data_IF_176408405158
#
_entry.id   IF_176408405158
#
_cell.length_a   1.000
_cell.length_b   1.000
_cell.length_c   1.000
_cell.angle_alpha   90.00
_cell.angle_beta   90.00
_cell.angle_gamma   90.00
#
_symmetry.space_group_name_H-M   'P 1'
#
loop_
_entity.id
_entity.type
_entity.pdbx_description
1 polymer ?
#
# COMPACT_ATOMS: atom_id res chain seq x y z
N UNK A 1 34.62 16.62 15.12
CA UNK A 1 35.09 15.49 15.21
C UNK A 1 34.96 15.04 13.78
N UNK A 2 35.36 14.63 12.83
CA UNK A 2 35.17 14.01 11.46
C UNK A 2 34.27 13.38 11.79
N UNK A 3 33.33 12.96 10.68
CA UNK A 3 32.71 11.79 10.12
C UNK A 3 33.72 11.27 9.49
N UNK A 4 34.01 9.94 9.89
CA UNK A 4 34.69 8.82 9.10
C UNK A 4 33.39 9.19 7.58
N UNK A 5 34.47 8.96 6.63
CA UNK A 5 33.48 8.63 5.47
C UNK A 5 33.69 7.04 5.03
N UNK A 6 32.74 6.27 5.73
CA UNK A 6 32.76 5.01 5.23
C UNK A 6 31.99 4.71 4.22
N UNK A 7 32.88 4.15 3.35
CA UNK A 7 32.87 3.73 2.03
C UNK A 7 31.49 2.41 1.66
N UNK A 8 30.97 2.78 0.27
CA UNK A 8 29.72 2.08 0.94
C UNK A 8 30.21 0.57 0.32
N UNK A 9 29.44 -0.28 1.22
CA UNK A 9 29.70 -1.14 1.39
C UNK A 9 28.06 -2.66 1.02
N UNK A 10 28.49 -3.21 0.17
CA UNK A 10 27.57 -4.03 -0.94
C UNK A 10 26.88 -5.08 0.28
N UNK A 11 27.81 -5.41 1.52
CA UNK A 11 27.39 -5.98 2.56
C UNK A 11 25.91 -5.34 3.51
N UNK A 12 25.60 -4.35 3.27
CA UNK A 12 24.39 -3.43 3.93
C UNK A 12 23.21 -3.96 3.24
N UNK A 13 23.64 -4.88 2.22
CA UNK A 13 22.14 -6.24 1.93
C UNK A 13 21.80 -7.33 2.29
N UNK A 14 22.81 -7.52 3.16
CA UNK A 14 23.19 -8.82 3.74
C UNK A 14 22.08 -8.86 4.66
N UNK A 15 21.14 -7.79 5.64
CA UNK A 15 20.22 -8.60 6.43
C UNK A 15 18.39 -9.15 5.42
N UNK A 16 18.67 -8.37 4.30
CA UNK A 16 17.62 -8.83 3.29
C UNK A 16 18.23 -9.70 2.81
N UNK A 17 18.94 -10.70 2.22
CA UNK A 17 19.53 -11.77 1.79
C UNK A 17 18.82 -12.87 3.05
N UNK A 18 19.56 -12.41 4.13
CA UNK A 18 19.86 -13.34 5.40
C UNK A 18 17.94 -13.76 5.90
N UNK A 19 17.11 -12.42 5.78
CA UNK A 19 15.73 -12.77 5.56
C UNK A 19 14.99 -13.94 4.80
N UNK A 20 15.29 -13.61 3.20
CA UNK A 20 15.39 -14.10 2.44
C UNK A 20 15.23 -15.91 2.63
N UNK A 21 16.76 -15.90 2.72
CA UNK A 21 17.19 -17.38 3.19
C UNK A 21 16.76 -18.01 4.61
N UNK A 22 16.52 -17.79 5.42
CA UNK A 22 15.89 -18.27 6.43
C UNK A 22 14.91 -18.54 5.99
N UNK A 23 13.93 -17.56 5.68
CA UNK A 23 12.11 -18.24 4.97
C UNK A 23 12.39 -19.12 4.28
N UNK A 24 12.76 -18.77 3.24
CA UNK A 24 13.07 -19.82 1.63
C UNK A 24 13.39 -21.38 2.49
N UNK A 25 14.66 -21.25 2.82
CA UNK A 25 15.46 -22.75 3.46
C UNK A 25 14.39 -23.65 4.57
N UNK A 26 13.49 -22.78 5.03
CA UNK A 26 13.02 -23.09 6.38
C UNK A 26 11.66 -23.60 5.44
N UNK A 27 10.86 -22.74 4.66
CA UNK A 27 9.81 -22.79 4.01
C UNK A 27 9.81 -24.22 2.77
N UNK A 28 11.15 -24.92 2.30
CA UNK A 28 11.29 -25.67 1.63
C UNK A 28 11.68 -26.98 2.71
N UNK A 29 12.28 -27.14 3.69
CA UNK A 29 12.20 -27.94 4.76
C UNK A 29 11.10 -28.49 5.09
N UNK A 30 10.10 -27.16 5.37
CA UNK A 30 9.06 -28.05 5.75
C UNK A 30 7.60 -28.18 4.92
N UNK A 31 8.00 -27.92 3.51
CA UNK A 31 7.46 -28.46 2.27
C UNK A 31 5.79 -26.76 2.41
N UNK A 32 6.08 -25.74 2.94
CA UNK A 32 4.97 -25.24 3.65
C UNK A 32 5.95 -23.89 3.75
N UNK A 33 5.40 -23.02 2.85
CA UNK A 33 5.30 -21.59 2.91
C UNK A 33 4.73 -20.67 4.17
N UNK A 34 3.95 -21.72 4.75
CA UNK A 34 3.03 -20.24 6.08
C UNK A 34 3.45 -21.43 7.62
N UNK A 35 4.26 -22.13 7.61
CA UNK A 35 4.56 -22.69 8.74
C UNK A 35 5.51 -22.46 9.03
N UNK A 36 6.81 -21.50 8.43
CA UNK A 36 7.62 -20.52 9.17
C UNK A 36 6.70 -19.04 9.37
N UNK A 37 6.70 -18.91 10.89
CA UNK A 37 6.41 -17.36 10.84
C UNK A 37 7.20 -16.53 10.49
N UNK A 38 7.27 -15.22 9.60
CA UNK A 38 7.14 -14.51 9.00
C UNK A 38 7.66 -13.51 9.86
N UNK A 39 7.34 -13.55 10.67
CA UNK A 39 7.71 -12.26 11.99
C UNK A 39 9.26 -13.00 12.88
N UNK A 40 9.77 -14.28 12.72
CA UNK A 40 10.61 -14.54 13.11
C UNK A 40 12.20 -14.59 12.28
N UNK A 41 11.39 -14.51 10.92
CA UNK A 41 12.52 -14.55 10.02
C UNK A 41 12.90 -12.62 9.99
N UNK A 42 12.20 -12.03 10.22
CA UNK A 42 12.26 -10.38 10.24
C UNK A 42 13.23 -9.96 12.09
N UNK A 43 12.52 -10.95 12.52
CA UNK A 43 13.37 -10.97 14.05
C UNK A 43 15.08 -10.91 13.71
N UNK A 44 15.03 -12.25 13.41
CA UNK A 44 16.67 -13.21 12.96
C UNK A 44 17.34 -11.74 12.20
N UNK A 45 16.46 -11.36 11.22
CA UNK A 45 17.27 -10.77 10.24
C UNK A 45 17.72 -9.12 10.78
N UNK A 46 16.78 -8.61 11.97
CA UNK A 46 17.07 -7.45 12.08
C UNK A 46 18.22 -7.49 13.33
N UNK A 47 18.26 -8.50 13.64
CA UNK A 47 19.50 -8.91 14.95
C UNK A 47 20.68 -8.69 14.17
N UNK A 48 20.37 -9.73 12.77
CA UNK A 48 21.98 -9.54 12.02
C UNK A 48 22.37 -8.08 11.48
N UNK A 49 20.94 -7.32 11.08
CA UNK A 49 21.14 -6.23 11.00
C UNK A 49 21.89 -5.16 11.76
N UNK A 50 21.49 -5.12 12.87
CA UNK A 50 22.31 -4.48 14.18
C UNK A 50 23.43 -5.13 14.16
N UNK A 51 23.62 -6.47 14.35
CA UNK A 51 24.92 -7.19 14.43
C UNK A 51 25.88 -6.36 13.26
N UNK A 52 25.49 -6.38 12.03
CA UNK A 52 27.05 -5.88 10.71
C UNK A 52 26.86 -4.71 10.99
N UNK A 53 26.11 -3.60 11.23
CA UNK A 53 26.05 -2.15 10.90
C UNK A 53 27.10 -1.28 11.50
N UNK A 54 27.87 -0.83 10.80
CA UNK A 54 29.15 0.29 10.51
C UNK A 54 28.64 1.27 11.84
N UNK A 55 28.15 1.30 12.26
CA UNK A 55 27.10 2.44 13.18
C UNK A 55 28.01 3.05 14.61
N UNK A 56 29.19 2.09 14.73
CA UNK A 56 30.09 2.10 16.10
C UNK A 56 29.23 1.67 16.77
N UNK A 57 29.38 2.21 18.60
CA UNK A 57 29.13 0.87 19.48
C UNK A 57 27.47 0.85 19.27
N UNK A 58 27.22 -0.53 19.89
CA UNK A 58 26.07 -1.19 19.70
C UNK A 58 24.83 -0.46 20.17
N UNK A 59 24.56 0.62 21.27
CA UNK A 59 23.60 1.39 21.67
C UNK A 59 23.46 2.55 20.89
N UNK A 60 24.31 2.68 19.41
CA UNK A 60 23.90 3.70 18.82
C UNK A 60 23.32 2.92 17.49
N UNK A 61 23.64 1.57 17.42
CA UNK A 61 22.85 0.53 16.31
C UNK A 61 21.03 0.73 16.59
N UNK A 62 21.18 0.18 17.84
CA UNK A 62 20.19 -0.14 18.14
C UNK A 62 19.46 1.24 18.27
N UNK A 63 20.24 2.61 18.09
CA UNK A 63 19.28 3.62 18.61
C UNK A 63 18.53 4.00 17.31
N UNK A 64 19.47 3.74 16.35
CA UNK A 64 19.49 3.74 15.19
C UNK A 64 18.23 3.30 14.33
N UNK A 65 18.52 1.80 14.62
CA UNK A 65 17.11 1.07 14.60
C UNK A 65 15.74 1.12 15.19
N UNK A 66 15.97 1.76 16.13
CA UNK A 66 15.02 2.21 16.37
C UNK A 66 13.77 3.76 16.14
N UNK A 67 14.94 4.41 15.46
CA UNK A 67 14.62 5.69 14.93
C UNK A 67 14.12 5.33 13.61
N UNK A 68 14.48 4.58 12.84
CA UNK A 68 13.85 3.93 11.54
C UNK A 68 12.06 2.83 12.11
N UNK A 69 12.59 2.30 12.93
CA UNK A 69 11.04 1.30 13.62
C UNK A 69 9.69 2.28 13.50
N UNK A 70 10.36 3.70 14.52
CA UNK A 70 9.53 4.99 14.98
C UNK A 70 9.14 6.30 13.47
N UNK A 71 10.01 5.84 12.22
CA UNK A 71 9.57 6.76 11.42
C UNK A 71 8.19 6.73 10.96
N UNK A 72 8.02 8.45 10.80
CA UNK A 72 6.35 8.69 10.21
C UNK A 72 5.71 8.30 9.54
N UNK A 73 6.19 7.18 8.36
CA UNK A 73 5.59 6.54 8.04
C UNK A 73 5.25 5.07 8.47
N UNK A 74 5.77 4.47 9.08
CA UNK A 74 5.81 3.31 9.91
C UNK A 74 4.70 3.38 10.38
N UNK A 75 4.82 4.38 11.33
CA UNK A 75 3.65 4.73 12.59
C UNK A 75 2.43 4.86 12.04
N UNK A 76 2.24 5.83 10.87
CA UNK A 76 1.40 5.84 9.94
C UNK A 76 0.45 4.67 9.54
N UNK A 77 1.30 3.61 8.95
CA UNK A 77 0.79 2.15 8.48
C UNK A 77 0.27 1.62 9.68
N UNK A 78 1.19 1.68 10.74
CA UNK A 78 0.50 0.75 12.30
C UNK A 78 -0.91 1.52 12.62
N UNK A 79 -0.82 3.20 12.57
CA UNK A 79 -2.37 3.53 13.00
C UNK A 79 -3.53 2.69 11.82
N UNK A 80 -3.03 2.54 10.59
CA UNK A 80 -4.08 2.11 9.51
C UNK A 80 -4.39 0.79 9.65
N UNK A 81 -3.04 0.09 10.26
CA UNK A 81 -3.61 -1.31 10.57
C UNK A 81 -4.60 -1.80 11.49
N UNK A 82 -4.52 -1.21 13.14
CA UNK A 82 -4.90 -1.34 14.46
C UNK A 82 -6.15 -0.50 13.87
N UNK A 83 -6.69 0.58 13.23
CA UNK A 83 -8.02 0.57 12.84
C UNK A 83 -8.90 0.15 11.80
N UNK A 84 -7.90 -0.55 10.58
CA UNK A 84 -8.35 -1.43 9.95
C UNK A 84 -9.00 -2.85 10.66
N UNK A 85 -7.98 -3.19 11.21
CA UNK A 85 -8.63 -4.58 12.18
C UNK A 85 -9.67 -4.09 13.41
N UNK A 86 -9.80 -3.18 13.84
CA UNK A 86 -11.09 -2.82 14.73
C UNK A 86 -12.37 -3.02 13.54
N UNK A 87 -12.09 -2.35 12.80
CA UNK A 87 -13.22 -1.86 11.48
C UNK A 87 -13.70 -3.21 10.82
N UNK A 88 -13.17 -4.16 10.38
CA UNK A 88 -12.85 -5.29 9.96
C UNK A 88 -13.62 -6.29 10.63
N UNK A 89 -13.30 -6.62 12.28
CA UNK A 89 -13.68 -7.53 13.18
C UNK A 89 -14.89 -6.78 13.71
N UNK A 90 -15.61 -5.47 13.53
CA UNK A 90 -16.76 -5.01 14.06
C UNK A 90 -17.42 -4.83 13.22
N UNK A 91 -17.54 -4.62 12.09
CA UNK A 91 -18.19 -4.57 10.27
C UNK A 91 -18.65 -6.61 10.45
N UNK A 92 -18.12 -7.42 10.57
CA UNK A 92 -18.23 -8.64 11.05
C UNK A 92 -19.16 -8.80 12.08
N UNK A 93 -18.99 -8.65 12.98
CA UNK A 93 -19.94 -8.86 14.28
C UNK A 93 -21.15 -8.44 14.01
N UNK A 94 -20.99 -7.26 13.13
CA UNK A 94 -22.86 -6.50 13.25
C UNK A 94 -22.92 -7.70 11.71
N UNK A 95 -22.71 -7.91 10.83
CA UNK A 95 -23.29 -8.35 10.21
C UNK A 95 -22.85 -7.48 8.80
N UNK A 96 -22.31 -6.84 8.75
CA UNK A 96 -21.99 -5.50 8.25
C UNK A 96 -21.61 -5.98 6.54
N UNK A 97 -20.49 -6.97 6.66
CA UNK A 97 -19.89 -7.49 5.75
C UNK A 97 -20.84 -8.51 4.47
N UNK A 98 -21.44 -9.07 5.69
CA UNK A 98 -22.68 -10.55 4.51
C UNK A 98 -23.56 -9.77 3.98
N UNK A 99 -23.84 -8.39 4.78
CA UNK A 99 -25.13 -7.97 4.36
C UNK A 99 -24.67 -6.61 2.58
N UNK A 100 -22.96 -6.34 2.74
CA UNK A 100 -22.63 -5.70 1.65
C UNK A 100 -22.04 -6.75 0.46
N UNK A 101 -21.90 -7.90 0.65
CA UNK A 101 -21.67 -9.19 0.18
C UNK A 101 -23.11 -9.39 -0.54
N UNK A 102 -24.08 -9.34 -0.21
CA UNK A 102 -25.46 -9.95 -0.34
C UNK A 102 -25.67 -8.90 -1.24
N UNK A 103 -25.55 -7.85 -1.00
CA UNK A 103 -26.22 -6.75 -1.94
C UNK A 103 -25.22 -6.58 -3.32
N UNK A 104 -23.72 -7.12 -3.42
CA UNK A 104 -23.07 -6.76 -4.31
C UNK A 104 -23.32 -8.04 -4.61
N UNK A 105 -24.02 -9.40 -4.80
CA UNK A 105 -24.34 -10.28 -5.77
C UNK A 105 -25.67 -10.21 -5.86
N UNK A 106 -26.81 -8.99 -5.82
CA UNK A 106 -27.69 -8.65 -5.84
C UNK A 106 -28.07 -8.12 -6.92
N UNK A 107 -27.02 -7.23 -7.49
CA UNK A 107 -26.70 -5.73 -8.10
C UNK A 107 -25.79 -6.25 -9.21
N UNK A 108 -25.08 -6.98 -8.75
CA UNK A 108 -23.40 -7.63 -9.81
C UNK A 108 -24.25 -8.98 -10.90
N UNK A 109 -24.02 -8.94 -11.86
CA UNK A 109 -23.77 -10.31 -12.52
C UNK A 109 -22.69 -10.98 -12.00
N UNK A 110 -22.99 -12.22 -11.93
CA UNK A 110 -21.50 -12.97 -11.70
C UNK A 110 -20.11 -12.92 -12.35
N UNK A 111 -20.64 -12.49 -13.89
CA UNK A 111 -19.50 -12.07 -14.57
C UNK A 111 -19.12 -11.36 -14.50
N UNK A 112 -19.50 -9.75 -13.91
CA UNK A 112 -19.12 -8.52 -13.56
C UNK A 112 -18.10 -8.20 -12.22
N UNK A 113 -18.55 -9.36 -11.31
CA UNK A 113 -18.08 -9.26 -9.90
C UNK A 113 -16.46 -9.05 -10.29
N UNK A 114 -15.44 -10.04 -10.43
CA UNK A 114 -13.98 -9.49 -10.41
C UNK A 114 -13.54 -8.33 -11.05
N UNK A 115 -14.25 -8.08 -12.07
CA UNK A 115 -13.99 -6.95 -12.95
C UNK A 115 -14.42 -5.58 -12.19
N UNK A 116 -15.68 -5.88 -11.74
CA UNK A 116 -16.56 -4.83 -10.87
C UNK A 116 -15.33 -4.48 -9.15
N UNK A 117 -14.84 -5.92 -8.53
CA UNK A 117 -14.01 -5.79 -7.79
C UNK A 117 -13.13 -5.03 -8.07
N UNK A 118 -12.06 -5.19 -9.29
CA UNK A 118 -11.12 -4.53 -9.56
C UNK A 118 -11.15 -3.31 -9.35
N UNK A 119 -12.43 -2.75 -10.45
CA UNK A 119 -12.53 -1.35 -11.22
C UNK A 119 -12.82 -0.90 -9.64
N UNK A 120 -13.81 -0.76 -8.48
CA UNK A 120 -13.86 -0.38 -7.06
C UNK A 120 -12.61 -0.01 -6.75
N UNK A 121 -11.71 -0.84 -6.20
CA UNK A 121 -10.42 -0.90 -5.82
C UNK A 121 -9.66 -0.02 -6.44
N UNK A 122 -9.50 0.36 -7.94
CA UNK A 122 -8.83 1.14 -8.59
C UNK A 122 -9.13 2.82 -8.19
N UNK A 123 -10.87 2.99 -7.95
CA UNK A 123 -11.01 4.63 -8.11
C UNK A 123 -11.03 4.53 -6.22
N UNK A 124 -11.04 3.97 -5.75
CA UNK A 124 -10.85 4.29 -4.05
C UNK A 124 -9.44 4.57 -3.61
N UNK A 125 -8.67 3.75 -4.57
CA UNK A 125 -7.20 4.11 -4.13
C UNK A 125 -6.65 5.13 -4.91
N UNK A 126 -7.42 5.35 -6.08
CA UNK A 126 -7.29 7.04 -6.53
C UNK A 126 -7.54 7.95 -5.87
N UNK A 127 -8.66 8.00 -5.30
CA UNK A 127 -9.29 8.86 -4.24
C UNK A 127 -9.17 9.07 -3.25
N UNK A 128 -8.35 8.27 -2.41
CA UNK A 128 -7.75 8.01 -1.22
C UNK A 128 -6.47 7.93 -1.09
N UNK A 129 -5.53 8.05 -2.10
CA UNK A 129 -3.93 7.68 -2.20
C UNK A 129 -3.56 6.80 -1.39
N UNK A 130 -4.10 5.94 -1.06
CA UNK A 130 -3.29 4.43 -0.21
C UNK A 130 -3.55 3.47 -1.11
N UNK A 131 -2.67 2.30 -1.21
CA UNK A 131 -3.02 1.12 -1.77
C UNK A 131 -3.17 0.72 -0.45
N UNK A 132 -2.55 0.86 0.80
CA UNK A 132 -2.88 -0.01 2.05
C UNK A 132 -3.85 -0.07 2.67
N UNK A 133 -4.25 1.54 2.74
CA UNK A 133 -6.07 2.11 3.27
C UNK A 133 -6.97 1.06 2.18
N UNK A 134 -7.23 0.83 0.73
CA UNK A 134 -8.08 0.69 0.28
C UNK A 134 -8.02 -0.69 0.34
N UNK A 135 -7.15 -1.37 -0.11
CA UNK A 135 -6.76 -3.11 0.64
C UNK A 135 -7.40 -3.60 1.90
N UNK A 136 -7.32 -2.44 2.87
CA UNK A 136 -7.38 -3.14 4.51
C UNK A 136 -9.36 -3.19 3.78
N UNK A 137 -9.55 -1.70 3.45
CA UNK A 137 -11.20 -1.37 3.33
C UNK A 137 -11.97 -2.69 2.39
N UNK A 138 -11.59 -3.11 1.47
CA UNK A 138 -12.09 -3.84 0.65
C UNK A 138 -11.46 -5.74 1.23
N UNK A 139 -10.78 -5.50 1.31
CA UNK A 139 -10.57 -7.35 1.74
C UNK A 139 -11.65 -8.05 2.33
N UNK A 140 -12.16 -7.49 3.42
CA UNK A 140 -13.66 -8.85 4.08
C UNK A 140 -14.89 -8.42 3.05
N UNK A 141 -15.11 -7.39 2.21
CA UNK A 141 -15.86 -7.54 1.48
C UNK A 141 -15.44 -8.67 0.16
N UNK A 142 -14.27 -8.47 0.08
CA UNK A 142 -13.81 -9.65 -1.27
C UNK A 142 -13.52 -11.02 -0.47
N UNK A 143 -13.23 -11.55 0.47
CA UNK A 143 -13.51 -12.66 1.10
C UNK A 143 -14.37 -13.19 1.08
N UNK A 144 -15.56 -12.39 1.59
CA UNK A 144 -17.12 -12.43 1.73
C UNK A 144 -17.50 -13.14 0.52
N UNK A 145 -17.20 -12.10 -0.62
CA UNK A 145 -17.79 -12.98 -2.14
C UNK A 145 -17.11 -13.91 -2.34
N UNK A 146 -16.04 -14.12 -2.29
CA UNK A 146 -15.03 -15.27 -2.78
C UNK A 146 -15.51 -16.86 -1.88
N UNK A 147 -15.95 -16.84 -0.68
CA UNK A 147 -16.56 -17.67 -0.03
C UNK A 147 -18.06 -17.74 -0.27
N UNK A 148 -18.92 -16.89 -0.79
CA UNK A 148 -20.20 -17.16 -1.41
C UNK A 148 -20.14 -17.67 -2.69
N UNK A 149 -19.13 -17.84 -3.75
CA UNK A 149 -18.83 -17.78 -4.38
C UNK A 149 -18.23 -18.82 -5.22
N UNK A 150 -17.49 -19.72 -4.47
CA UNK A 150 -16.79 -20.46 -4.37
C UNK A 150 -15.52 -20.28 -5.34
N UNK A 151 -15.15 -19.17 -5.76
CA UNK A 151 -14.13 -18.16 -5.97
C UNK A 151 -13.10 -18.29 -5.00
N UNK A 152 -12.05 -18.66 -5.48
CA UNK A 152 -10.54 -18.75 -4.56
C UNK A 152 -10.10 -17.26 -3.83
N UNK A 153 -10.22 -17.28 -2.90
CA UNK A 153 -10.26 -16.42 -1.97
C UNK A 153 -8.36 -15.66 -1.67
N UNK A 154 -7.46 -16.14 -2.20
CA UNK A 154 -6.28 -15.68 -2.49
C UNK A 154 -6.37 -15.19 -3.55
N UNK A 155 -6.89 -15.26 -4.84
CA UNK A 155 -7.30 -14.97 -6.04
C UNK A 155 -8.39 -13.87 -6.53
N UNK A 156 -9.36 -13.55 -5.27
CA UNK A 156 -9.82 -12.26 -5.20
C UNK A 156 -9.56 -11.08 -4.32
N UNK A 157 -8.47 -11.49 -3.62
CA UNK A 157 -8.06 -10.86 -2.65
C UNK A 157 -6.53 -10.25 -3.79
N UNK A 158 -5.89 -11.31 -4.30
CA UNK A 158 -5.14 -10.56 -5.64
C UNK A 158 -5.40 -9.61 -6.58
N UNK A 159 -6.84 -9.62 -6.98
CA UNK A 159 -7.76 -8.57 -7.94
C UNK A 159 -7.88 -7.02 -6.90
N UNK A 160 -8.39 -7.09 -5.08
CA UNK A 160 -8.02 -6.04 -4.72
C UNK A 160 -6.62 -5.40 -4.73
N UNK A 161 -5.98 -5.95 -4.48
CA UNK A 161 -4.64 -5.61 -4.67
C UNK A 161 -3.97 -5.14 -5.78
N UNK A 162 -4.60 -5.64 -6.98
CA UNK A 162 -4.15 -4.90 -7.74
C UNK A 162 -4.55 -3.80 -8.86
N UNK A 163 -6.24 -4.09 -8.48
CA UNK A 163 -6.65 -2.48 -8.50
C UNK A 163 -6.30 -1.43 -7.40
N UNK A 164 -5.96 -1.44 -5.98
CA UNK A 164 -5.20 -0.60 -5.38
C UNK A 164 -4.23 -0.06 -5.61
N UNK A 165 -3.06 -0.78 -6.24
CA UNK A 165 -1.72 -0.92 -6.41
C UNK A 165 -1.82 0.36 -7.90
N UNK A 166 -2.62 -0.05 -8.78
CA UNK A 166 -3.00 1.00 -10.11
C UNK A 166 -3.53 2.06 -9.43
N UNK A 167 -4.73 1.88 -9.05
CA UNK A 167 -5.01 3.57 -8.05
C UNK A 167 -4.01 4.28 -7.53
N UNK A 168 -3.31 3.79 -6.67
CA UNK A 168 -2.10 4.63 -5.92
C UNK A 168 -1.02 5.23 -6.55
N UNK A 169 -0.96 4.13 -7.71
CA UNK A 169 0.24 4.51 -8.84
C UNK A 169 -0.48 6.17 -9.47
N UNK A 170 -1.83 6.16 -10.02
CA UNK A 170 -2.31 7.15 -10.66
C UNK A 170 -2.35 8.35 -9.74
N UNK A 171 -2.64 8.08 -8.32
CA UNK A 171 -3.51 9.02 -7.42
C UNK A 171 -2.15 10.59 -7.34
N UNK A 172 -2.98 11.48 -7.17
CA UNK A 172 -2.46 12.84 -7.15
C UNK A 172 -1.72 13.01 -6.26
N UNK A 173 -2.12 12.55 -4.83
CA UNK A 173 -2.51 12.51 -3.35
C UNK A 173 -1.33 11.63 -2.65
N UNK A 174 -1.20 10.35 -3.27
CA UNK A 174 -0.30 9.31 -2.77
C UNK A 174 0.73 9.90 -2.24
N UNK A 175 1.66 9.39 -1.51
CA UNK A 175 2.76 9.93 -0.76
C UNK A 175 4.23 9.16 -1.11
N UNK A 176 3.65 7.87 -1.94
CA UNK A 176 4.66 7.48 -2.83
C UNK A 176 4.84 7.84 -4.07
N UNK A 177 4.15 8.48 -5.12
CA UNK A 177 3.96 9.44 -5.63
C UNK A 177 4.60 10.98 -5.88
N UNK A 178 4.27 11.79 -4.36
CA UNK A 178 4.63 12.91 -3.89
C UNK A 178 6.44 12.78 -3.68
N UNK A 179 6.41 11.56 -2.96
CA UNK A 179 8.48 11.34 -2.62
C UNK A 179 9.03 10.92 -4.00
N UNK A 180 7.90 10.77 -5.25
CA UNK A 180 8.86 9.91 -6.04
C UNK A 180 9.29 11.56 -7.18
N UNK A 181 8.24 12.13 -7.53
CA UNK A 181 7.84 13.03 -8.04
C UNK A 181 8.77 14.06 -7.75
N UNK A 182 9.28 14.59 -5.94
CA UNK A 182 9.44 15.41 -5.31
C UNK A 182 11.61 15.29 -5.34
N UNK A 183 11.43 13.69 -5.74
CA UNK A 183 13.19 13.28 -5.34
C UNK A 183 13.40 13.77 -7.03
N UNK A 184 13.13 13.64 -7.92
CA UNK A 184 13.13 13.56 -9.13
C UNK A 184 13.03 14.98 -10.03
N UNK A 185 12.37 15.59 -9.25
CA UNK A 185 12.80 17.27 -9.51
C UNK A 185 11.43 17.53 -10.36
N UNK A 186 10.41 16.32 -10.83
CA UNK A 186 9.44 16.44 -11.49
C UNK A 186 8.28 16.70 -11.55
N UNK A 187 7.22 17.25 -12.34
CA UNK A 187 6.02 17.23 -12.31
C UNK A 187 4.72 16.51 -11.93
N UNK A 188 4.01 16.66 -10.33
CA UNK A 188 2.96 15.29 -10.63
C UNK A 188 2.06 15.18 -12.21
N UNK A 189 2.06 16.23 -12.94
CA UNK A 189 0.87 16.27 -14.06
C UNK A 189 1.82 15.46 -14.73
N UNK A 190 2.87 15.61 -14.85
CA UNK A 190 3.97 14.43 -16.25
C UNK A 190 3.84 13.57 -15.91
N UNK A 191 4.11 13.07 -14.35
CA UNK A 191 3.94 11.69 -14.31
C UNK A 191 3.10 11.72 -14.61
N UNK A 192 1.51 11.94 -14.02
CA UNK A 192 0.35 11.49 -14.35
C UNK A 192 0.00 10.93 -15.62
N UNK A 193 0.81 11.56 -16.66
CA UNK A 193 0.89 11.92 -18.08
C UNK A 193 0.99 10.54 -18.51
N UNK A 194 2.28 10.18 -17.99
CA UNK A 194 3.25 8.93 -18.33
C UNK A 194 2.61 7.82 -18.18
N UNK A 195 2.18 8.14 -16.81
CA UNK A 195 2.19 6.64 -15.86
C UNK A 195 0.67 6.07 -16.51
N UNK A 196 -0.28 7.14 -16.58
CA UNK A 196 -1.37 6.93 -17.81
C UNK A 196 -1.38 5.98 -18.75
N UNK A 197 -0.77 6.61 -19.94
CA UNK A 197 -0.03 6.04 -21.01
C UNK A 197 -0.02 4.31 -20.54
N UNK A 198 1.04 3.82 -19.53
CA UNK A 198 1.39 2.56 -19.52
C UNK A 198 0.50 2.01 -19.01
N UNK A 199 -0.22 2.48 -17.96
CA UNK A 199 -1.10 1.75 -16.86
C UNK A 199 -2.39 1.24 -17.05
N UNK A 200 -3.23 2.78 -17.85
CA UNK A 200 -4.46 1.99 -18.60
C UNK A 200 -4.77 1.25 -18.97
N UNK A 201 -3.80 1.12 -20.54
CA UNK A 201 -4.00 0.11 -21.54
C UNK A 201 -3.86 -1.60 -20.38
N UNK A 202 -2.83 -1.47 -19.78
CA UNK A 202 -2.69 -2.77 -18.84
C UNK A 202 -4.09 -2.89 -17.73
N UNK A 203 -4.59 -1.62 -17.18
CA UNK A 203 -5.48 -1.84 -16.19
C UNK A 203 -7.06 -2.35 -17.44
N UNK A 204 -7.56 -1.65 -18.38
CA UNK A 204 -8.22 -2.08 -19.98
C UNK A 204 -8.31 -3.93 -20.01
N UNK A 205 -7.19 -4.23 -20.11
CA UNK A 205 -6.14 -5.71 -20.59
C UNK A 205 -6.90 -6.50 -19.74
N UNK A 206 -6.40 -6.13 -18.18
CA UNK A 206 -6.54 -6.82 -16.83
C UNK A 206 -8.27 -6.91 -16.48
N UNK A 207 -8.88 -5.90 -16.72
CA UNK A 207 -10.34 -6.25 -16.81
C UNK A 207 -11.11 -6.91 -17.81
N UNK A 208 -10.66 -7.04 -19.12
CA UNK A 208 -11.00 -7.68 -20.18
C UNK A 208 -10.94 -9.30 -19.50
N UNK A 209 -9.92 -9.74 -19.13
CA UNK A 209 -9.02 -10.84 -18.35
C UNK A 209 -10.61 -11.24 -17.34
N UNK A 210 -10.65 -10.02 -16.44
CA UNK A 210 -11.86 -10.40 -15.47
C UNK A 210 -13.43 -10.86 -15.83
N UNK A 211 -13.64 -10.05 -16.76
CA UNK A 211 -15.04 -10.41 -17.57
C UNK A 211 -14.83 -11.53 -18.08
N UNK A 212 -14.07 -12.28 -18.53
CA UNK A 212 -13.85 -13.68 -19.22
C UNK A 212 -14.03 -14.65 -18.03
N UNK A 213 -12.97 -14.56 -17.44
CA UNK A 213 -12.99 -15.43 -16.08
C UNK A 213 -14.00 -15.25 -14.65
N UNK A 214 -15.07 -13.88 -15.19
CA UNK A 214 -15.98 -13.90 -14.66
C UNK A 214 -16.94 -14.56 -14.83
N UNK A 215 -17.30 -14.94 -16.71
CA UNK A 215 -18.56 -15.41 -17.29
C UNK A 215 -18.18 -17.29 -16.65
N UNK A 216 -17.10 -17.69 -16.39
CA UNK A 216 -17.00 -18.83 -16.19
C UNK A 216 -17.46 -19.15 -14.18
N UNK A 217 -17.65 -18.02 -13.93
CA UNK A 217 -18.47 -18.78 -12.49
C UNK A 217 -19.76 -18.75 -12.56
N UNK A 218 -20.24 -20.00 -12.24
CA UNK A 218 -21.71 -20.76 -12.79
C UNK A 218 -22.26 -20.70 -10.99
N UNK A 219 -21.79 -20.62 -10.30
CA UNK A 219 -22.14 -20.70 -8.87
C UNK A 219 -23.64 -19.53 -8.70
N UNK A 220 -24.59 -20.32 -8.37
CA UNK A 220 -26.11 -19.65 -7.85
C UNK A 220 -25.56 -19.27 -6.18
N UNK A 221 -25.46 -17.77 -5.88
CA UNK A 221 -25.55 -17.60 -4.65
C UNK A 221 -26.35 -17.26 -3.71
N UNK A 222 -27.10 -18.25 -2.95
CA UNK A 222 -28.03 -18.31 -1.92
C UNK A 222 -27.89 -16.48 -1.45
N UNK A 223 -28.85 -15.75 -2.07
CA UNK A 223 -28.89 -14.27 -1.51
C UNK A 223 -30.01 -14.52 -0.67
N UNK A 224 -29.89 -13.85 0.58
CA UNK A 224 -30.69 -13.73 1.55
C UNK A 224 -31.12 -12.95 1.74
N UNK A 225 -32.01 -11.86 2.27
CA UNK A 225 -32.93 -10.80 2.47
C UNK A 225 -31.48 -9.56 2.83
N UNK A 226 -31.47 -8.38 2.29
CA UNK A 226 -30.70 -7.93 2.69
C UNK A 226 -30.97 -6.95 3.62
N UNK A 227 -30.54 -6.17 4.42
CA UNK A 227 -30.41 -5.76 5.55
C UNK A 227 -30.05 -4.45 5.78
N UNK A 228 -30.53 -3.66 4.85
CA UNK A 228 -29.97 -2.22 4.54
C UNK A 228 -29.54 -1.48 5.43
N UNK A 229 -29.55 -1.48 6.65
CA UNK A 229 -28.87 -0.94 7.77
C UNK A 229 -28.12 -1.59 8.01
N UNK A 230 -27.72 -2.48 7.68
CA UNK A 230 -26.13 -2.97 8.14
C UNK A 230 -25.30 -2.80 6.49
N UNK A 231 -25.91 -2.73 5.73
CA UNK A 231 -24.68 -1.61 4.79
C UNK A 231 -24.53 -0.83 4.86
N UNK A 232 -25.22 0.15 5.55
CA UNK A 232 -24.68 1.41 5.69
C UNK A 232 -23.19 1.75 5.69
N UNK A 233 -22.65 1.15 7.33
CA UNK A 233 -20.99 1.11 7.45
C UNK A 233 -20.45 0.72 5.89
N UNK A 234 -20.34 0.12 5.14
CA UNK A 234 -19.04 -0.03 3.99
C UNK A 234 -19.63 1.05 3.14
N UNK A 235 -20.98 1.92 2.71
CA UNK A 235 -21.11 2.67 1.88
C UNK A 235 -20.77 4.16 2.58
N UNK A 236 -21.05 4.28 3.84
CA UNK A 236 -19.99 5.28 4.34
C UNK A 236 -18.90 5.14 4.37
N UNK A 237 -18.04 3.82 4.61
CA UNK A 237 -16.50 4.01 4.43
C UNK A 237 -16.56 4.38 2.71
N UNK A 238 -16.80 3.37 2.13
CA UNK A 238 -16.62 3.56 0.30
C UNK A 238 -17.12 4.95 -0.18
N UNK A 239 -17.78 5.33 0.42
CA UNK A 239 -18.33 7.08 -0.04
C UNK A 239 -17.31 8.00 0.30
N UNK A 240 -16.98 8.03 1.53
CA UNK A 240 -16.01 8.91 2.20
C UNK A 240 -14.65 8.75 1.82
N UNK A 241 -14.40 7.39 1.05
CA UNK A 241 -13.21 7.08 0.45
C UNK A 241 -12.91 7.37 -0.38
N UNK A 242 -14.18 7.46 -1.65
CA UNK A 242 -14.30 7.99 -2.76
C UNK A 242 -14.03 9.70 -2.81
N UNK A 243 -14.80 10.39 -1.86
CA UNK A 243 -14.62 11.38 -1.71
C UNK A 243 -13.20 12.18 -1.32
N UNK A 244 -12.05 10.75 -1.33
CA UNK A 244 -11.00 11.28 -1.12
C UNK A 244 -10.75 12.07 0.66
N UNK A 245 -11.57 11.79 1.02
CA UNK A 245 -11.14 11.10 2.90
C UNK A 245 -9.85 10.79 3.13
N UNK A 246 -9.29 11.61 4.03
CA UNK A 246 -7.89 10.25 5.14
C UNK A 246 -8.49 9.06 5.49
N UNK A 247 -7.85 8.22 5.11
CA UNK A 247 -8.09 6.71 5.49
C UNK A 247 -8.10 6.23 6.73
N UNK A 248 -7.30 7.01 7.86
CA UNK A 248 -7.75 7.03 9.20
C UNK A 248 -8.99 7.71 9.57
N UNK A 249 -9.74 8.69 8.71
CA UNK A 249 -11.53 8.53 9.44
C UNK A 249 -11.92 8.05 8.61
N UNK A 250 -11.69 7.50 7.64
CA UNK A 250 -12.65 6.44 6.89
C UNK A 250 -12.99 5.76 7.63
N UNK A 251 -11.61 4.84 7.90
CA UNK A 251 -11.63 3.76 9.16
C UNK A 251 -12.61 3.81 10.54
N UNK A 252 -12.25 5.22 10.67
CA UNK A 252 -12.97 5.69 12.22
C UNK A 252 -14.33 5.88 12.40
N UNK A 253 -14.79 6.44 11.14
CA UNK A 253 -15.89 6.79 10.93
C UNK A 253 -16.71 5.48 10.73
N UNK A 254 -16.18 4.37 10.18
CA UNK A 254 -16.58 3.10 9.48
C UNK A 254 -16.67 2.36 11.08
N UNK A 255 -15.75 2.11 12.11
CA UNK A 255 -15.95 1.83 13.35
C UNK A 255 -17.06 2.17 13.90
N UNK A 256 -16.89 3.92 13.91
CA UNK A 256 -18.59 4.25 15.05
C UNK A 256 -20.00 3.94 14.22
N UNK A 257 -19.39 3.87 13.08
CA UNK A 257 -21.23 3.69 12.15
C UNK A 257 -21.69 2.28 12.63
N UNK A 258 -20.37 1.26 12.27
CA UNK A 258 -20.55 -0.39 12.69
C UNK A 258 -21.40 -0.29 13.80
N UNK A 259 -20.30 0.35 15.09
CA UNK A 259 -21.22 0.31 16.11
C UNK A 259 -23.05 0.68 16.56
N UNK A 260 -23.27 1.48 16.03
CA UNK A 260 -24.07 2.77 16.10
C UNK A 260 -25.21 1.52 15.23
N UNK A 261 -24.80 0.95 13.88
CA UNK A 261 -25.85 0.20 13.52
C UNK A 261 -26.10 -1.20 14.06
N UNK A 262 -25.19 -1.35 14.41
CA UNK A 262 -25.05 -2.84 15.74
C UNK A 262 -25.76 -2.84 16.83
N UNK A 263 -25.99 -1.59 17.47
CA UNK A 263 -26.86 -1.41 18.82
C UNK A 263 -28.10 -1.40 18.36
N UNK A 264 -28.58 -0.47 17.27
CA UNK A 264 -29.52 0.07 17.16
C UNK A 264 -29.86 -1.14 16.11
N UNK A 265 -30.06 -2.34 15.52
CA UNK A 265 -30.17 -3.12 14.96
C UNK A 265 -30.38 -4.58 16.16
N UNK A 266 -29.84 -4.47 17.30
CA UNK A 266 -29.87 -5.89 18.04
C UNK A 266 -28.98 -6.90 17.89
N UNK A 267 -27.99 -6.50 17.40
CA UNK A 267 -26.87 -7.18 16.37
C UNK A 267 -25.22 -7.89 17.08
N UNK A 268 -25.05 -6.45 18.35
CA UNK A 268 -24.54 -6.57 18.89
C UNK A 268 -24.96 -5.65 20.25
N UNK A 269 -24.29 -6.02 21.76
CA UNK A 269 -24.36 -5.20 22.80
C UNK A 269 -22.73 -4.16 22.59
N UNK A 270 -23.13 -2.67 23.63
CA UNK A 270 -21.91 -1.84 23.43
C UNK A 270 -20.76 -2.39 23.82
N UNK A 271 -20.67 -3.65 25.06
CA UNK A 271 -19.61 -3.89 25.62
C UNK A 271 -19.17 -5.19 24.41
N UNK A 272 -19.74 -5.70 23.54
CA UNK A 272 -19.41 -6.93 22.43
C UNK A 272 -19.12 -6.18 21.66
N UNK A 273 -19.12 -5.02 21.03
CA UNK A 273 -18.85 -3.94 20.43
C UNK A 273 -17.23 -3.29 20.71
N UNK A 274 -16.88 -3.28 22.02
CA UNK A 274 -15.47 -2.83 22.16
C UNK A 274 -14.45 -4.49 21.67
N UNK A 275 -15.13 -5.26 22.69
CA UNK A 275 -14.57 -6.72 22.87
C UNK A 275 -14.10 -7.09 21.29
N UNK A 276 -15.20 -6.61 20.07
CA UNK A 276 -14.88 -6.53 18.62
C UNK A 276 -13.83 -6.18 17.88
N UNK A 277 -13.68 -4.74 18.64
CA UNK A 277 -12.57 -3.58 18.53
C UNK A 277 -11.09 -4.25 18.63
N UNK A 278 -10.99 -4.69 19.98
CA UNK A 278 -9.67 -5.85 20.71
C UNK A 278 -9.31 -6.83 19.96
N UNK A 279 -10.76 -7.68 19.42
CA UNK A 279 -10.00 -8.71 19.22
C UNK A 279 -9.80 -8.26 17.64
N UNK A 280 -10.24 -7.50 16.76
CA UNK A 280 -9.38 -7.27 15.56
C UNK A 280 -8.13 -6.01 15.60
N UNK A 281 -8.00 -5.63 16.63
CA UNK A 281 -6.65 -5.07 16.83
C UNK A 281 -5.53 -5.74 17.05
N UNK A 282 -5.66 -6.85 18.01
CA UNK A 282 -4.80 -8.06 18.21
C UNK A 282 -4.84 -8.95 17.42
N UNK A 283 -5.72 -8.94 16.37
CA UNK A 283 -5.37 -9.78 14.98
C UNK A 283 -4.38 -9.05 14.02
N UNK A 284 -4.57 -8.15 14.22
CA UNK A 284 -3.05 -6.99 13.22
C UNK A 284 -1.84 -7.03 13.59
N UNK A 285 -1.44 -7.52 15.38
CA UNK A 285 -0.12 -8.01 16.30
C UNK A 285 0.78 -8.09 14.96
N UNK A 286 0.69 -9.34 14.73
CA UNK A 286 1.92 -9.63 13.10
C UNK A 286 2.48 -8.75 12.25
N UNK A 287 1.55 -7.89 11.49
CA UNK A 287 1.84 -7.38 10.80
C UNK A 287 2.03 -6.34 11.30
N UNK A 288 1.58 -5.57 12.27
CA UNK A 288 2.69 -4.79 13.24
C UNK A 288 3.86 -4.50 13.35
N UNK A 289 4.38 -6.15 14.41
CA UNK A 289 5.41 -6.84 14.37
C UNK A 289 6.34 -6.57 13.44
N UNK A 290 5.93 -7.11 12.47
CA UNK A 290 6.73 -7.35 10.56
C UNK A 290 7.09 -5.47 10.46
N UNK A 291 6.25 -4.73 10.34
CA UNK A 291 6.10 -2.99 10.02
C UNK A 291 7.17 -2.97 10.72
N UNK A 292 7.10 -3.10 11.83
CA UNK A 292 8.32 -2.22 12.57
C UNK A 292 9.93 -3.05 12.68
N UNK A 293 9.36 -3.84 12.42
CA UNK A 293 11.13 -4.85 12.46
C UNK A 293 11.83 -4.51 10.54
N UNK A 294 10.70 -4.42 10.29
CA UNK A 294 11.08 -3.82 8.71
C UNK A 294 11.74 -2.34 8.48
N UNK A 295 10.72 -1.62 9.23
CA UNK A 295 11.37 -0.27 9.13
C UNK A 295 12.55 0.05 9.90
N UNK A 296 13.17 -0.62 11.16
CA UNK A 296 14.15 -0.28 11.51
C UNK A 296 15.37 -1.00 10.89
N UNK A 297 15.53 -2.25 10.00
CA UNK A 297 15.86 -2.72 9.17
C UNK A 297 16.27 -2.35 8.03
N UNK A 298 15.11 -1.24 7.54
CA UNK A 298 15.55 -0.30 6.13
C UNK A 298 16.12 0.71 6.18
N UNK A 299 16.36 1.56 7.59
CA UNK A 299 16.62 2.56 8.11
C UNK A 299 18.51 1.72 8.30
N UNK A 300 18.38 0.64 9.11
CA UNK A 300 20.18 0.76 8.97
C UNK A 300 20.98 0.00 7.38
N UNK A 301 19.72 -0.72 6.79
CA UNK A 301 20.33 -0.84 5.45
C UNK A 301 20.94 0.54 4.75
N UNK A 302 19.67 1.55 4.81
CA UNK A 302 19.20 2.87 4.14
C UNK A 302 20.62 3.62 4.37
N UNK A 303 21.32 3.42 5.76
CA UNK A 303 22.32 4.39 6.20
C UNK A 303 23.84 3.57 5.50
N UNK A 304 24.01 2.16 5.65
CA UNK A 304 24.88 1.84 5.15
C UNK A 304 25.09 1.56 3.56
N UNK A 305 24.04 2.17 3.06
CA UNK A 305 23.91 2.41 1.31
C UNK A 305 24.26 3.38 1.05
N UNK A 306 23.16 4.67 1.77
CA UNK A 306 23.57 5.90 1.60
C UNK A 306 24.77 6.76 1.92
N UNK A 307 25.86 6.18 2.27
CA UNK A 307 26.66 6.93 2.51
C UNK A 307 27.12 6.54 1.10
N UNK A 308 26.74 5.83 0.38
CA UNK A 308 27.27 5.81 -1.49
C UNK A 308 26.47 6.63 -1.94
N UNK A 309 25.36 7.60 -1.24
CA UNK A 309 24.84 8.86 -2.57
C UNK A 309 25.83 10.05 -1.99
N UNK A 310 25.88 10.57 -0.52
CA UNK A 310 26.58 11.70 -0.13
C UNK A 310 27.98 11.45 -1.03
N UNK A 311 28.72 10.82 -0.87
CA UNK A 311 29.53 9.72 -1.94
C UNK A 311 29.72 10.51 -3.13
N UNK A 312 28.47 10.08 -3.42
CA UNK A 312 28.14 10.60 -5.49
C UNK A 312 27.80 12.46 -5.50
N UNK A 313 28.26 12.91 -4.84
CA UNK A 313 29.01 14.18 -4.95
C UNK A 313 29.90 13.56 -6.40
N UNK A 314 29.84 13.23 -6.78
CA UNK A 314 30.40 12.26 -8.16
C UNK A 314 29.77 13.42 -9.12
N UNK A 315 29.26 13.95 -8.74
CA UNK A 315 28.13 15.23 -9.34
C UNK A 315 29.42 16.80 -9.26
N UNK A 316 30.21 16.36 -8.32
CA UNK A 316 31.04 17.28 -8.39
C UNK A 316 32.92 16.64 -9.12
N UNK A 317 32.93 15.90 -9.15
CA UNK A 317 33.39 14.83 -10.31
C UNK A 317 33.13 14.78 -11.72
N UNK A 318 32.14 14.59 -12.02
CA UNK A 318 31.59 14.72 -13.18
C UNK A 318 31.48 16.11 -14.03
N UNK A 319 32.22 17.20 -12.86
CA UNK A 319 32.83 18.57 -13.27
C UNK A 319 34.03 18.58 -13.67
N UNK A 320 34.67 17.18 -13.02
CA UNK A 320 36.49 17.30 -13.58
C UNK A 320 36.71 16.16 -14.77
N UNK A 321 35.90 15.29 -14.93
CA UNK A 321 35.79 14.47 -16.26
C UNK A 321 34.95 15.12 -17.12
N UNK A 322 35.34 15.64 -18.44
CA UNK A 322 34.61 16.31 -19.64
C UNK A 322 34.28 14.68 -20.19
N UNK A 323 33.32 14.40 -19.59
CA UNK A 323 32.06 13.34 -20.48
C UNK A 323 30.72 14.08 -20.35
N UNK A 324 30.67 14.44 -21.14
CA UNK A 324 29.27 15.09 -21.51
C UNK A 324 28.00 13.78 -21.63
N UNK A 325 27.38 13.67 -20.04
CA UNK A 325 26.24 13.14 -20.07
C UNK A 325 24.95 14.25 -20.19
N UNK A 326 24.11 13.52 -20.86
CA UNK A 326 23.17 14.47 -21.46
C UNK A 326 22.24 14.38 -20.15
N UNK A 327 21.89 15.95 -19.71
CA UNK A 327 21.03 15.98 -18.30
C UNK A 327 19.47 15.48 -18.95
N UNK A 328 18.96 14.50 -18.10
CA UNK A 328 17.53 13.91 -17.92
C UNK A 328 16.70 15.14 -18.22
N UNK A 329 16.89 16.68 -18.38
CA UNK A 329 16.15 17.60 -18.91
C UNK A 329 16.18 17.19 -20.44
N UNK A 330 16.03 16.25 -20.95
CA UNK A 330 16.05 16.61 -22.56
C UNK A 330 15.46 15.18 -22.80
N UNK A 331 15.00 14.36 -21.85
CA UNK A 331 13.70 13.71 -22.19
C UNK A 331 12.60 14.16 -21.63
N UNK A 332 12.11 15.35 -20.82
CA UNK A 332 11.28 16.31 -20.77
C UNK A 332 11.01 17.36 -22.15
N UNK A 333 12.16 17.14 -22.96
CA UNK A 333 12.50 18.59 -24.00
C UNK A 333 11.52 17.40 -25.28
N UNK A 334 11.79 16.19 -25.23
CA UNK A 334 11.53 15.31 -26.36
C UNK A 334 9.68 15.18 -26.65
N UNK A 335 9.11 15.43 -25.64
CA UNK A 335 8.01 15.64 -25.34
C UNK A 335 7.05 16.94 -25.95
N UNK A 336 7.57 18.07 -25.87
CA UNK A 336 7.03 19.44 -25.85
C UNK A 336 7.81 19.87 -27.60
N UNK A 337 6.62 19.03 -28.81
CA UNK A 337 7.15 20.10 -30.03
C UNK A 337 6.43 21.29 -30.12
N UNK A 338 7.11 22.21 -30.61
CA UNK A 338 7.63 23.11 -31.26
C UNK A 338 6.49 24.06 -30.36
N UNK A 339 6.39 25.03 -30.11
CA UNK A 339 6.06 26.71 -29.62
C UNK A 339 7.03 27.17 -30.51
N UNK A 340 6.35 28.02 -31.55
CA UNK A 340 7.11 29.70 -32.17
C UNK A 340 7.40 30.05 -31.20
N UNK A 341 9.19 30.88 -31.34
CA UNK A 341 9.46 31.81 -31.54
C UNK A 341 9.13 33.04 -32.19
N UNK A 342 8.60 34.16 -31.47
CA UNK A 342 7.89 35.32 -31.92
C UNK A 342 9.39 36.17 -31.42
N UNK A 343 10.25 37.03 -32.15
CA UNK A 343 11.04 38.12 -31.52
C UNK A 343 10.12 39.00 -30.82
N UNK A 344 10.42 39.70 -30.25
CA UNK A 344 10.31 41.00 -29.51
C UNK A 344 11.30 41.97 -29.71
N UNK A 345 10.23 42.99 -31.15
CA UNK A 345 11.02 43.91 -30.86
C UNK A 345 11.59 45.03 -30.02
N UNK A 346 13.28 44.96 -29.10
CA UNK A 346 13.58 46.18 -28.45
C UNK A 346 13.34 46.87 -29.14
N UNK A 347 12.32 48.23 -29.01
CA UNK A 347 13.40 49.89 -29.75
C UNK A 347 13.97 50.62 -27.98
N UNK A 348 14.74 51.15 -28.48
CA UNK A 348 15.69 52.19 -28.05
C UNK A 348 14.70 53.30 -27.75
N UNK A 349 14.78 53.94 -26.34
CA UNK A 349 14.22 55.42 -26.35
C UNK A 349 15.80 56.23 -25.89
N UNK A 350 15.82 57.15 -26.56
CA UNK A 350 17.11 58.31 -26.34
C UNK A 350 16.51 58.95 -25.46
#
# INVERSE_FOLDING_TARGET
>A
PMDQETKPNFWALTPLIVFLSIYLIASIIMGDFYKMPITVAFLASSIVAVAISSGGQLHKRIDLFCKGAANSNIMLMIWIFILAGAFAQTAKAVGAVDATVNLALSVLPDSLLLAGMFIAACFISLSMGTSVGTIVALTPVAVGIATQTDINTPFMVAIVVGGAMFGDNLSFISDTTIVATRTQGCNMKDKFKVNSLIVIPVAILVTIVYLFQGSEITTTPTVTPIEWLKVIPYILVLTTALAGVNVMIVLLLGILCSGIVGIITGSIQFWGWLAAMGTGISGMGELIIITLLAGGMLEMIRRDCLHYSEVDNSCQIQKRSRIKYRRPRQFCRLMHGKQHDRPHHVRPHS
#
